data_IF_318750416718
#
_entry.id   IF_318750416718
#
_cell.length_a   1.000
_cell.length_b   1.000
_cell.length_c   1.000
_cell.angle_alpha   90.00
_cell.angle_beta   90.00
_cell.angle_gamma   90.00
#
_symmetry.space_group_name_H-M   'P 1'
#
loop_
_entity.id
_entity.type
_entity.pdbx_description
1 polymer ?
#
# COMPACT_ATOMS: atom_id res chain seq x y z
N UNK A 1 -13.19 17.61 -3.18
CA UNK A 1 -13.23 17.24 -1.81
C UNK A 1 -13.43 15.11 -1.87
N UNK A 2 -12.30 14.74 -1.53
CA UNK A 2 -12.10 13.36 -1.83
C UNK A 2 -13.30 12.69 -1.37
N UNK A 3 -14.52 13.16 -0.23
CA UNK A 3 -15.57 12.46 0.00
C UNK A 3 -16.72 12.95 -1.06
N UNK A 4 -17.16 13.74 -1.90
CA UNK A 4 -17.66 13.64 -3.30
C UNK A 4 -17.88 12.87 -3.97
N UNK A 5 -19.32 12.60 -4.82
CA UNK A 5 -19.48 11.55 -5.92
C UNK A 5 -18.34 12.44 -6.67
N UNK A 6 -17.44 11.78 -7.29
CA UNK A 6 -16.76 11.82 -8.22
C UNK A 6 -17.58 12.28 -9.60
N UNK A 7 -17.38 13.35 -10.41
CA UNK A 7 -18.68 13.33 -11.01
C UNK A 7 -18.79 12.34 -12.70
N UNK A 8 -17.60 11.56 -12.54
CA UNK A 8 -17.52 10.63 -13.66
C UNK A 8 -16.20 9.62 -13.18
N UNK A 9 -16.94 8.18 -12.99
CA UNK A 9 -15.67 7.48 -13.07
C UNK A 9 -15.44 6.16 -14.34
N UNK A 10 -14.56 6.20 -15.25
CA UNK A 10 -14.60 5.30 -16.59
C UNK A 10 -15.64 6.28 -17.59
N UNK A 11 -15.23 5.78 -18.51
CA UNK A 11 -15.75 6.35 -19.77
C UNK A 11 -17.10 6.42 -20.09
N UNK A 12 -17.90 4.94 -19.54
CA UNK A 12 -18.70 4.56 -20.14
C UNK A 12 -19.78 4.63 -18.91
N UNK A 13 -19.39 4.83 -17.77
CA UNK A 13 -20.50 4.95 -16.26
C UNK A 13 -20.35 6.27 -16.07
N UNK A 14 -20.66 7.78 -16.00
CA UNK A 14 -19.66 8.84 -15.41
C UNK A 14 -20.55 8.47 -13.97
N UNK A 15 -21.80 8.05 -13.62
CA UNK A 15 -22.19 7.63 -12.15
C UNK A 15 -21.46 7.43 -11.56
N UNK A 16 -20.33 5.97 -11.81
CA UNK A 16 -19.08 5.61 -11.13
C UNK A 16 -18.13 6.28 -11.04
N UNK A 17 -17.98 7.26 -11.30
CA UNK A 17 -16.58 8.30 -11.78
C UNK A 17 -15.47 7.80 -11.33
N UNK A 18 -15.55 6.38 -12.91
CA UNK A 18 -13.58 6.18 -12.93
C UNK A 18 -12.98 6.44 -14.01
N UNK A 19 -11.85 6.90 -13.46
CA UNK A 19 -11.05 7.30 -14.40
C UNK A 19 -9.94 6.39 -14.78
N UNK A 20 -9.61 6.16 -16.09
CA UNK A 20 -8.66 5.05 -16.34
C UNK A 20 -7.47 5.78 -16.37
N UNK A 21 -6.87 5.59 -15.45
CA UNK A 21 -4.85 6.52 -15.74
C UNK A 21 -4.29 5.49 -16.77
N UNK A 22 -4.61 4.96 -17.24
CA UNK A 22 -3.72 4.75 -18.83
C UNK A 22 -4.41 4.94 -19.69
N UNK A 23 -5.42 5.75 -20.12
CA UNK A 23 -6.37 5.97 -21.11
C UNK A 23 -6.49 7.33 -21.19
N UNK A 24 -6.20 8.61 -22.40
CA UNK A 24 -6.34 9.70 -22.74
C UNK A 24 -7.74 9.13 -23.28
N UNK A 25 -8.65 10.33 -22.43
CA UNK A 25 -10.13 10.64 -22.75
C UNK A 25 -10.07 12.18 -22.99
N UNK A 26 -10.74 12.60 -24.05
CA UNK A 26 -10.82 14.23 -24.59
C UNK A 26 -11.39 14.58 -23.42
N UNK A 27 -12.53 14.43 -23.14
CA UNK A 27 -13.37 14.64 -22.30
C UNK A 27 -13.18 15.01 -20.64
N UNK A 28 -11.59 14.61 -20.26
CA UNK A 28 -10.55 14.84 -19.28
C UNK A 28 -9.59 15.28 -19.82
N UNK A 29 -9.21 16.21 -20.55
CA UNK A 29 -8.02 16.54 -21.65
C UNK A 29 -7.53 17.60 -20.35
N UNK A 30 -8.36 18.47 -19.72
CA UNK A 30 -8.21 19.73 -18.73
C UNK A 30 -7.70 18.88 -17.11
N UNK A 31 -7.86 17.87 -16.93
CA UNK A 31 -7.53 17.48 -15.50
C UNK A 31 -6.28 17.12 -15.36
N UNK A 32 -5.76 17.43 -14.06
CA UNK A 32 -4.62 16.90 -13.62
C UNK A 32 -4.55 15.61 -12.80
N UNK A 33 -3.22 15.03 -12.94
CA UNK A 33 -3.05 13.34 -12.61
C UNK A 33 -1.68 12.98 -11.91
N UNK A 34 -2.13 12.45 -10.85
CA UNK A 34 -1.19 11.81 -10.67
C UNK A 34 -1.16 10.52 -9.32
N UNK A 35 0.17 9.55 -9.61
CA UNK A 35 -0.23 8.42 -9.11
C UNK A 35 1.43 8.54 -8.05
N UNK A 36 1.69 7.30 -7.22
CA UNK A 36 2.81 6.71 -7.00
C UNK A 36 3.19 5.72 -6.79
N UNK A 37 4.00 5.08 -6.28
CA UNK A 37 4.37 3.72 -6.07
C UNK A 37 4.93 3.98 -4.54
N UNK A 38 3.77 3.40 -3.92
CA UNK A 38 3.57 2.64 -2.38
C UNK A 38 5.46 2.62 -1.84
N UNK A 39 5.50 1.31 -2.13
CA UNK A 39 7.16 0.88 -2.07
C UNK A 39 8.12 1.32 -2.32
N UNK A 40 8.16 2.26 -3.22
CA UNK A 40 9.24 3.29 -3.36
C UNK A 40 9.42 4.30 -2.35
N UNK A 41 8.20 4.94 -1.91
CA UNK A 41 7.69 5.92 -0.98
C UNK A 41 8.57 5.45 0.31
N UNK A 42 8.06 4.16 0.66
CA UNK A 42 7.97 3.28 2.10
C UNK A 42 9.49 3.27 1.98
N UNK A 43 10.50 2.74 0.87
CA UNK A 43 11.74 2.90 1.09
C UNK A 43 12.37 4.04 1.56
N UNK A 44 11.70 5.19 0.79
CA UNK A 44 12.28 6.46 0.82
C UNK A 44 12.21 6.71 2.19
N UNK A 45 11.16 6.55 3.47
CA UNK A 45 10.90 6.45 4.58
C UNK A 45 11.99 5.53 5.08
N UNK A 46 12.69 4.49 5.00
CA UNK A 46 13.50 3.42 4.95
C UNK A 46 15.12 4.40 5.10
N UNK A 47 15.16 4.51 4.04
CA UNK A 47 16.55 5.47 3.69
C UNK A 47 16.60 6.44 4.70
N UNK A 48 15.32 7.53 4.79
CA UNK A 48 15.50 8.38 5.94
C UNK A 48 15.79 7.94 7.57
N UNK A 49 14.96 6.81 7.68
CA UNK A 49 15.14 6.00 8.78
C UNK A 49 17.41 5.73 9.20
N UNK A 50 17.64 5.25 8.37
CA UNK A 50 18.63 5.07 8.85
C UNK A 50 19.54 6.50 8.56
N UNK A 51 19.54 7.34 7.76
CA UNK A 51 20.12 8.59 7.68
C UNK A 51 20.16 9.34 9.27
N UNK A 52 18.47 8.95 9.49
CA UNK A 52 18.73 9.82 10.84
C UNK A 52 19.70 8.79 11.79
N UNK A 53 19.19 7.87 12.08
CA UNK A 53 20.27 6.98 12.96
C UNK A 53 21.78 7.65 13.03
N UNK A 54 22.24 7.28 11.87
CA UNK A 54 23.82 7.74 11.80
C UNK A 54 24.12 9.03 11.63
N UNK A 55 22.86 10.00 11.76
CA UNK A 55 23.19 11.60 11.60
C UNK A 55 23.23 11.36 13.23
N UNK A 56 22.16 11.00 14.24
CA UNK A 56 22.48 11.19 15.33
C UNK A 56 23.58 10.43 15.93
N UNK A 57 23.55 9.00 15.85
CA UNK A 57 25.35 8.10 16.39
C UNK A 57 26.52 9.50 16.30
N UNK A 58 26.27 10.51 14.84
CA UNK A 58 27.55 11.66 14.67
C UNK A 58 27.54 13.18 15.07
N UNK A 59 26.22 13.13 15.46
CA UNK A 59 25.90 14.63 16.29
C UNK A 59 25.74 15.24 15.21
N UNK A 60 24.91 14.80 14.22
CA UNK A 60 24.82 15.46 13.01
C UNK A 60 23.27 15.11 12.39
N UNK A 61 21.84 15.30 13.46
CA UNK A 61 20.77 15.00 13.81
C UNK A 61 19.86 16.41 13.26
N UNK A 62 20.82 17.64 12.97
CA UNK A 62 20.12 18.57 12.26
C UNK A 62 19.77 18.61 11.00
N UNK A 63 20.96 17.90 10.70
CA UNK A 63 21.44 17.86 9.01
C UNK A 63 19.92 17.08 8.65
N UNK A 64 19.64 16.22 8.92
CA UNK A 64 18.27 14.95 8.41
C UNK A 64 16.65 15.73 9.25
N UNK A 65 16.59 16.48 10.29
CA UNK A 65 14.97 16.63 10.57
C UNK A 65 14.65 17.63 9.98
N UNK A 66 14.62 18.10 8.40
CA UNK A 66 13.73 18.29 7.22
C UNK A 66 13.44 17.48 6.46
N UNK A 67 13.99 16.09 6.20
CA UNK A 67 13.86 15.22 5.59
C UNK A 67 13.07 13.87 6.59
N UNK A 68 13.18 14.08 7.93
CA UNK A 68 12.24 13.63 8.60
C UNK A 68 10.83 14.11 8.80
N UNK A 69 10.59 15.40 9.06
CA UNK A 69 9.50 15.88 8.31
C UNK A 69 8.80 15.47 7.01
N UNK A 70 9.71 15.49 6.24
CA UNK A 70 8.95 14.86 5.16
C UNK A 70 8.24 13.40 4.90
N UNK A 71 9.63 12.54 5.71
CA UNK A 71 8.92 11.19 5.78
C UNK A 71 7.45 11.13 6.75
N UNK A 72 7.46 11.87 7.62
CA UNK A 72 6.52 11.96 8.20
C UNK A 72 5.04 12.09 7.89
N UNK A 73 5.34 13.43 6.74
CA UNK A 73 3.92 14.11 6.02
C UNK A 73 3.84 12.69 4.86
N UNK A 74 5.21 11.99 4.14
CA UNK A 74 4.61 11.10 2.91
C UNK A 74 3.81 9.93 4.41
N UNK A 75 4.38 9.75 5.31
CA UNK A 75 3.61 8.50 6.17
C UNK A 75 2.15 8.79 6.30
N UNK A 76 1.59 10.09 6.19
CA UNK A 76 -0.15 10.39 5.93
C UNK A 76 -0.17 10.16 4.93
N UNK A 77 0.54 10.27 4.00
CA UNK A 77 0.16 9.81 2.45
C UNK A 77 -0.01 8.82 1.90
N UNK A 78 0.77 7.81 2.30
CA UNK A 78 0.79 6.40 2.13
C UNK A 78 -0.44 5.76 2.36
N UNK A 79 -0.54 5.88 3.55
CA UNK A 79 -2.30 5.39 4.34
C UNK A 79 -2.94 5.49 3.60
N UNK A 80 -3.40 6.20 2.08
CA UNK A 80 -4.48 6.04 1.27
C UNK A 80 -4.45 4.88 0.02
N UNK A 81 -2.89 4.11 0.14
CA UNK A 81 -2.42 3.05 -0.43
C UNK A 81 -3.20 1.66 0.22
N UNK A 82 -3.43 1.67 1.24
CA UNK A 82 -3.96 0.61 2.06
C UNK A 82 -5.18 0.37 2.20
N UNK A 83 -6.19 1.09 1.36
CA UNK A 83 -7.21 1.50 0.77
C UNK A 83 -8.13 0.16 -0.26
N UNK A 84 -8.80 -0.27 -0.09
CA UNK A 84 -9.76 -0.77 -1.12
C UNK A 84 -9.25 0.00 -2.61
N UNK A 85 -9.39 -0.80 -3.83
CA UNK A 85 -9.33 0.40 -5.20
C UNK A 85 -10.34 1.48 -4.97
N UNK A 86 -11.72 0.79 -4.77
CA UNK A 86 -13.14 2.22 -4.92
C UNK A 86 -13.48 2.15 -3.25
N UNK A 87 -12.87 2.01 -2.22
CA UNK A 87 -13.15 2.14 -1.07
C UNK A 87 -14.54 0.71 -0.87
N UNK A 88 -14.00 0.01 -1.47
CA UNK A 88 -15.15 -1.17 -1.17
C UNK A 88 -14.70 -1.67 0.15
N UNK A 89 -16.16 -2.45 1.24
CA UNK A 89 -15.48 -3.51 2.24
C UNK A 89 -14.76 -4.23 1.67
N UNK A 90 -13.70 -4.68 2.89
CA UNK A 90 -12.82 -5.54 2.72
C UNK A 90 -13.52 -6.81 3.27
N UNK A 91 -12.92 -7.85 1.81
CA UNK A 91 -13.86 -8.93 2.26
C UNK A 91 -14.87 -9.29 1.18
N UNK A 92 -14.45 -10.60 0.13
CA UNK A 92 -15.19 -11.39 -0.49
C UNK A 92 -16.08 -10.40 -1.53
N UNK A 93 -15.33 -8.99 -2.09
CA UNK A 93 -16.03 -8.60 -2.92
C UNK A 93 -15.62 -8.82 -4.23
N UNK A 94 -17.19 -9.29 -4.99
CA UNK A 94 -17.52 -9.27 -5.98
C UNK A 94 -18.57 -8.92 -6.88
N UNK A 95 -18.74 -8.52 -7.88
CA UNK A 95 -19.33 -7.32 -8.60
C UNK A 95 -19.14 -6.15 -8.18
N UNK A 96 -18.54 -4.87 -8.43
CA UNK A 96 -18.34 -3.52 -7.22
C UNK A 96 -19.21 -2.95 -7.06
N UNK A 97 -20.53 -3.09 -7.96
CA UNK A 97 -21.81 -2.11 -7.85
C UNK A 97 -22.83 -2.92 -7.02
N UNK A 98 -22.55 -4.34 -6.77
CA UNK A 98 -23.26 -4.95 -5.27
C UNK A 98 -22.63 -4.96 -4.03
N UNK A 99 -21.00 -5.12 -4.55
CA UNK A 99 -20.00 -5.01 -2.77
C UNK A 99 -20.46 -3.65 -2.05
N UNK A 100 -20.71 -4.33 -0.65
CA UNK A 100 -20.88 -2.67 -0.09
C UNK A 100 -19.84 -1.97 0.27
N UNK A 101 -20.21 -0.86 0.19
CA UNK A 101 -19.31 0.45 0.52
C UNK A 101 -18.36 0.14 1.61
N UNK A 102 -17.54 1.17 1.99
CA UNK A 102 -16.68 0.43 3.11
C UNK A 102 -17.19 1.91 3.75
N UNK A 103 -17.08 1.79 4.95
CA UNK A 103 -17.29 3.45 5.95
C UNK A 103 -16.43 2.71 7.16
N UNK A 104 -15.71 4.45 7.81
CA UNK A 104 -14.56 4.36 8.41
C UNK A 104 -13.57 3.99 7.91
N UNK A 105 -12.81 2.54 8.70
CA UNK A 105 -11.72 2.12 7.78
C UNK A 105 -12.31 0.53 7.45
N UNK A 106 -13.29 0.44 7.41
CA UNK A 106 -13.59 -1.44 6.93
C UNK A 106 -12.81 -1.74 5.04
N UNK A 107 -13.01 -0.49 4.52
CA UNK A 107 -11.90 -0.77 3.25
C UNK A 107 -10.71 -0.72 3.31
N UNK A 108 -10.07 -0.44 4.85
CA UNK A 108 -8.31 -0.56 4.63
C UNK A 108 -7.91 -1.53 4.93
N UNK A 109 -7.17 -2.34 4.18
CA UNK A 109 -6.61 -3.85 4.25
C UNK A 109 -5.21 -3.93 5.09
N UNK A 110 -4.46 -2.22 5.27
CA UNK A 110 -3.68 -2.16 6.29
C UNK A 110 -2.51 -2.77 5.45
N UNK A 111 -2.26 -2.84 4.19
CA UNK A 111 -1.21 -3.13 3.72
C UNK A 111 -0.63 -2.66 2.55
N UNK A 112 0.28 -2.27 1.92
CA UNK A 112 1.01 -1.29 0.81
C UNK A 112 0.59 -2.29 -0.15
N UNK A 113 0.15 -1.36 -1.30
CA UNK A 113 -0.77 -2.24 -2.16
C UNK A 113 0.27 -1.10 -3.28
N UNK A 114 0.10 -2.11 -4.66
CA UNK A 114 0.62 -1.78 -5.91
C UNK A 114 0.61 -0.32 -6.62
N UNK A 115 -0.12 0.60 -6.05
CA UNK A 115 -0.26 2.31 -6.57
C UNK A 115 -1.54 2.77 -6.09
N UNK A 116 -1.34 4.09 -5.54
CA UNK A 116 -2.53 5.14 -5.16
C UNK A 116 -2.47 6.21 -6.02
N UNK A 117 -3.54 6.52 -6.79
CA UNK A 117 -3.67 7.30 -7.66
C UNK A 117 -4.38 8.35 -6.97
N UNK A 118 -4.35 10.04 -7.73
CA UNK A 118 -5.61 10.99 -7.62
C UNK A 118 -5.46 12.06 -8.86
N UNK A 119 -6.10 12.84 -8.51
CA UNK A 119 -6.69 14.30 -10.12
C UNK A 119 -7.64 14.83 -9.32
N UNK A 120 -8.19 15.81 -10.45
CA UNK A 120 -8.91 16.84 -10.21
C UNK A 120 -9.18 17.94 -11.46
N UNK A 121 -10.05 18.61 -11.22
CA UNK A 121 -10.13 19.79 -12.22
C UNK A 121 -8.75 20.39 -12.63
N UNK A 122 -8.37 21.20 -13.77
CA UNK A 122 -7.46 21.79 -14.37
C UNK A 122 -7.96 23.14 -14.27
N UNK A 123 -10.00 23.22 -14.42
CA UNK A 123 -9.99 24.36 -14.96
C UNK A 123 -10.76 25.21 -13.58
N UNK A 124 -10.35 26.52 -13.82
CA UNK A 124 -10.85 27.16 -13.00
C UNK A 124 -12.23 26.95 -12.37
N UNK A 125 -13.01 27.29 -11.36
CA UNK A 125 -14.47 27.32 -11.22
C UNK A 125 -15.06 25.87 -11.23
N UNK A 126 -14.23 24.67 -11.34
CA UNK A 126 -14.39 23.31 -11.00
C UNK A 126 -13.87 22.74 -9.90
N UNK A 127 -14.34 22.15 -9.29
CA UNK A 127 -13.99 21.89 -7.62
C UNK A 127 -14.10 20.18 -7.40
N UNK A 128 -13.99 19.54 -8.86
CA UNK A 128 -14.22 17.94 -8.20
C UNK A 128 -12.72 17.32 -8.45
N UNK A 129 -12.51 16.89 -7.55
CA UNK A 129 -11.26 15.92 -7.79
C UNK A 129 -11.54 14.55 -7.34
N UNK A 130 -10.80 13.20 -7.50
CA UNK A 130 -10.83 12.05 -7.24
C UNK A 130 -9.70 10.71 -6.74
N UNK A 131 -9.75 9.80 -6.01
CA UNK A 131 -8.09 9.41 -5.59
C UNK A 131 -9.30 8.09 -6.02
N UNK A 132 -8.06 7.04 -6.15
CA UNK A 132 -8.50 5.88 -6.68
C UNK A 132 -7.37 4.86 -5.59
N UNK A 133 -7.56 3.85 -5.09
CA UNK A 133 -6.43 2.69 -4.48
C UNK A 133 -6.06 1.91 -5.72
N UNK A 134 -5.63 0.91 -4.95
CA UNK A 134 -5.46 -0.75 -5.84
C UNK A 134 -5.38 -1.44 -4.38
N UNK A 135 -6.10 -2.66 -4.90
CA UNK A 135 -6.48 -3.87 -3.79
C UNK A 135 -5.27 -4.97 -4.05
N UNK A 136 -4.65 -4.98 -4.65
CA UNK A 136 -3.40 -5.85 -5.36
C UNK A 136 -2.45 -5.39 -4.45
N UNK A 137 -1.87 -6.09 -3.42
CA UNK A 137 -1.24 -6.38 -2.56
C UNK A 137 -0.35 -7.49 -2.83
N UNK A 138 0.75 -7.24 -2.90
CA UNK A 138 2.23 -7.98 -2.95
C UNK A 138 3.29 -8.08 -1.90
N UNK A 139 3.79 -9.43 -1.96
CA UNK A 139 5.02 -9.16 -0.55
C UNK A 139 5.84 -8.39 -0.93
N UNK A 140 6.76 -7.84 -1.70
CA UNK A 140 7.58 -6.93 -2.09
C UNK A 140 7.53 -5.99 -1.98
N UNK A 141 6.15 -5.67 -1.79
CA UNK A 141 5.86 -3.84 -1.53
C UNK A 141 5.92 -3.98 -0.17
N UNK A 142 5.92 -4.34 0.67
CA UNK A 142 5.94 -4.22 2.13
C UNK A 142 7.24 -3.58 2.69
N UNK A 143 6.95 -2.93 3.58
CA UNK A 143 8.00 -2.22 4.55
C UNK A 143 7.84 -2.59 5.72
N UNK A 144 8.11 -3.35 6.68
CA UNK A 144 8.33 -4.06 8.00
C UNK A 144 9.06 -2.33 8.87
N UNK A 145 10.37 -1.93 8.15
CA UNK A 145 11.01 -0.76 8.89
C UNK A 145 10.12 0.56 8.65
N UNK A 146 9.99 0.57 7.16
CA UNK A 146 8.94 1.86 7.07
C UNK A 146 7.68 2.02 8.60
N UNK A 147 7.16 0.75 8.34
CA UNK A 147 5.80 0.92 9.14
C UNK A 147 6.39 0.87 10.97
N UNK A 148 7.63 0.57 11.00
CA UNK A 148 8.19 0.59 12.71
C UNK A 148 8.33 2.19 12.14
N UNK A 149 9.45 2.80 11.75
CA UNK A 149 9.82 4.42 11.84
C UNK A 149 8.24 4.97 12.08
N UNK A 150 7.50 5.03 11.04
CA UNK A 150 5.84 5.96 11.38
C UNK A 150 4.81 5.61 12.37
N UNK A 151 5.12 4.30 13.12
CA UNK A 151 4.68 3.89 14.51
C UNK A 151 4.93 3.88 15.68
N UNK A 152 6.21 3.97 15.49
CA UNK A 152 7.11 3.88 17.07
C UNK A 152 8.26 4.56 17.14
N UNK A 153 8.18 5.15 15.86
CA UNK A 153 9.88 6.21 16.16
C UNK A 153 9.51 7.76 16.60
N UNK A 154 9.32 8.68 17.47
CA UNK A 154 8.44 9.92 17.71
C UNK A 154 8.85 10.89 16.39
N UNK A 155 9.86 11.12 16.01
CA UNK A 155 10.12 11.87 15.16
C UNK A 155 9.43 11.60 13.35
N UNK A 156 9.16 10.65 13.49
CA UNK A 156 8.58 10.06 11.98
C UNK A 156 7.31 10.13 11.84
N UNK A 157 6.42 10.27 13.30
CA UNK A 157 5.03 9.86 13.38
C UNK A 157 4.07 10.62 12.62
N UNK A 158 3.38 10.25 11.85
CA UNK A 158 2.72 11.30 10.71
C UNK A 158 2.05 12.19 11.81
N UNK A 159 1.07 12.88 11.49
CA UNK A 159 0.43 14.17 11.84
C UNK A 159 -1.25 14.11 12.54
N UNK A 160 -1.55 13.27 11.09
CA UNK A 160 -3.37 12.82 11.80
C UNK A 160 -3.16 11.57 12.87
N UNK A 161 -4.36 12.44 13.51
CA UNK A 161 -4.39 11.58 14.75
C UNK A 161 -4.28 9.91 14.94
N UNK A 162 -4.98 9.46 13.50
CA UNK A 162 -4.46 7.90 13.78
C UNK A 162 -3.64 7.14 13.11
N UNK A 163 -2.79 8.47 12.22
CA UNK A 163 -1.08 8.12 11.56
C UNK A 163 -0.62 7.07 12.04
N UNK A 164 0.02 7.16 13.25
CA UNK A 164 0.83 5.90 14.32
C UNK A 164 0.21 4.49 14.81
N UNK A 165 -1.24 4.62 15.06
CA UNK A 165 -2.17 3.57 15.01
C UNK A 165 -2.20 2.88 13.78
N UNK A 166 -2.34 3.60 12.55
CA UNK A 166 -2.83 2.94 11.27
C UNK A 166 -1.22 2.17 10.86
N UNK A 167 -0.10 2.49 10.63
CA UNK A 167 1.22 2.06 10.82
C UNK A 167 1.44 1.04 11.92
N UNK A 168 1.25 1.23 13.07
CA UNK A 168 1.27 -0.08 13.73
C UNK A 168 0.44 -1.22 13.24
N UNK A 169 -0.89 -1.04 12.97
CA UNK A 169 -1.80 -2.45 12.42
C UNK A 169 -1.04 -2.81 10.98
N UNK A 170 -0.32 -1.52 10.35
CA UNK A 170 0.26 -2.27 8.93
C UNK A 170 1.39 -3.04 9.33
N UNK A 171 1.91 -2.71 10.19
CA UNK A 171 3.57 -3.22 10.72
C UNK A 171 3.17 -4.56 10.94
N UNK A 172 2.48 -4.73 12.00
CA UNK A 172 1.75 -6.30 12.77
C UNK A 172 0.80 -7.12 11.27
N UNK A 173 -0.09 -6.01 10.56
CA UNK A 173 -0.75 -6.84 8.90
C UNK A 173 0.67 -7.61 8.02
N UNK A 174 1.72 -6.65 8.27
CA UNK A 174 3.18 -6.78 7.02
C UNK A 174 3.30 -8.53 7.38
N UNK A 175 3.53 -8.66 8.86
CA UNK A 175 5.07 -9.99 9.05
C UNK A 175 3.72 -11.02 9.29
N UNK A 176 2.26 -10.59 9.34
CA UNK A 176 1.15 -11.60 9.60
C UNK A 176 1.38 -12.39 7.82
N UNK A 177 1.08 -11.28 6.71
CA UNK A 177 0.92 -11.34 5.13
C UNK A 177 2.48 -12.41 4.68
N UNK A 178 3.82 -11.82 5.24
CA UNK A 178 5.28 -12.65 4.96
C UNK A 178 4.01 -14.39 5.28
N UNK A 179 4.08 -14.26 6.57
CA UNK A 179 4.12 -15.48 7.32
C UNK A 179 2.71 -16.45 6.49
N UNK A 180 2.01 -15.24 5.80
CA UNK A 180 0.60 -16.47 5.29
C UNK A 180 1.18 -16.77 3.93
N UNK A 181 2.21 -16.35 3.11
CA UNK A 181 2.70 -15.90 1.77
C UNK A 181 3.72 -17.42 2.05
N UNK A 182 4.21 -17.35 2.86
CA UNK A 182 5.74 -18.48 3.56
C UNK A 182 5.37 -19.74 2.96
N UNK A 183 6.15 -20.27 2.17
CA UNK A 183 6.19 -22.09 1.94
C UNK A 183 6.46 -22.61 2.71
N UNK A 184 6.23 -24.02 3.18
CA UNK A 184 6.87 -24.49 3.72
C UNK A 184 8.86 -24.62 3.64
N UNK A 185 8.86 -24.53 2.61
CA UNK A 185 10.33 -24.38 2.14
C UNK A 185 11.47 -23.34 2.48
N UNK A 186 10.29 -22.20 2.71
CA UNK A 186 10.68 -20.87 3.40
C UNK A 186 10.19 -19.53 2.54
N UNK A 187 10.47 -20.27 0.72
CA UNK A 187 10.06 -19.07 0.05
C UNK A 187 8.70 -18.28 0.43
N UNK A 188 8.41 -16.65 -0.24
CA UNK A 188 7.42 -16.46 0.20
C UNK A 188 6.51 -15.83 -1.78
N UNK A 189 6.11 -16.38 -2.10
CA UNK A 189 4.79 -16.22 -3.18
C UNK A 189 3.53 -15.61 -3.32
N UNK A 190 3.28 -14.54 -4.36
CA UNK A 190 2.24 -14.30 -4.88
C UNK A 190 2.10 -12.96 -3.46
N UNK A 191 0.31 -12.68 -3.87
CA UNK A 191 -0.44 -11.32 -2.76
C UNK A 191 -1.59 -11.85 -2.18
N UNK A 192 -2.30 -11.16 -2.00
CA UNK A 192 -3.76 -10.85 -2.18
C UNK A 192 -4.64 -9.84 -2.60
N UNK A 193 -5.42 -10.05 -2.92
CA UNK A 193 -6.39 -8.79 -3.46
C UNK A 193 -8.06 -8.78 -3.08
N UNK A 194 -8.47 -7.81 -2.65
CA UNK A 194 -10.17 -7.83 -2.59
C UNK A 194 -10.52 -7.31 -4.19
N UNK A 195 -10.04 -7.13 -5.33
CA UNK A 195 -10.96 -7.21 -6.70
C UNK A 195 -9.85 -7.61 -7.45
N UNK A 196 -10.19 -8.85 -7.68
CA UNK A 196 -9.88 -9.56 -8.46
C UNK A 196 -9.97 -9.92 -10.05
N UNK A 197 -8.53 -9.93 -10.27
CA UNK A 197 -8.22 -9.07 -11.61
C UNK A 197 -8.86 -7.85 -11.87
N UNK A 198 -8.85 -7.03 -10.79
CA UNK A 198 -8.76 -5.45 -11.16
C UNK A 198 -10.35 -5.09 -10.98
N UNK A 199 -11.27 -6.01 -11.45
CA UNK A 199 -12.78 -5.75 -11.92
C UNK A 199 -13.35 -6.46 -10.66
N UNK A 200 -12.99 -7.07 -9.79
CA UNK A 200 -13.82 -7.41 -8.48
C UNK A 200 -14.92 -8.71 -9.28
N UNK A 201 -14.24 -9.20 -10.36
CA UNK A 201 -14.95 -10.36 -11.06
C UNK A 201 -14.92 -11.61 -9.99
N UNK A 202 -15.45 -12.87 -10.43
CA UNK A 202 -15.32 -14.25 -9.65
C UNK A 202 -13.75 -14.77 -9.39
N UNK A 203 -13.17 -14.97 -8.19
CA UNK A 203 -12.23 -15.93 -8.00
C UNK A 203 -12.55 -17.19 -8.62
N UNK A 204 -11.91 -18.06 -9.01
CA UNK A 204 -11.75 -19.34 -9.05
C UNK A 204 -12.41 -20.09 -7.46
N UNK A 205 -12.99 -21.38 -7.92
CA UNK A 205 -13.38 -21.74 -6.25
C UNK A 205 -12.60 -22.38 -5.35
N UNK A 206 -12.47 -22.26 -4.22
CA UNK A 206 -11.57 -22.81 -3.00
C UNK A 206 -10.32 -21.91 -3.14
N UNK A 207 -10.31 -20.23 -3.55
CA UNK A 207 -9.04 -19.85 -3.54
C UNK A 207 -9.32 -19.47 -1.60
N UNK A 208 -8.06 -19.36 -0.63
CA UNK A 208 -7.34 -19.33 -0.09
C UNK A 208 -7.52 -17.79 -0.01
N UNK A 209 -8.03 -16.92 1.52
CA UNK A 209 -7.94 -15.95 1.50
C UNK A 209 -7.22 -15.04 3.16
N UNK A 210 -6.93 -13.80 3.03
CA UNK A 210 -6.22 -13.41 3.88
C UNK A 210 -6.68 -12.42 4.22
N UNK A 211 -7.65 -12.15 5.70
CA UNK A 211 -8.14 -11.17 5.71
C UNK A 211 -9.56 -10.76 4.71
N UNK A 212 -10.37 -12.17 4.21
CA UNK A 212 -11.14 -11.72 3.07
C UNK A 212 -10.55 -11.57 1.73
N UNK A 213 -9.70 -10.89 2.17
CA UNK A 213 -9.03 -10.96 0.43
C UNK A 213 -8.09 -12.29 -0.49
N UNK A 214 -8.78 -12.30 -1.38
CA UNK A 214 -8.63 -13.77 -2.06
C UNK A 214 -6.60 -13.80 -2.08
N UNK A 215 -6.16 -15.00 -2.21
CA UNK A 215 -5.02 -14.88 -2.56
C UNK A 215 -4.90 -15.01 -4.40
N UNK A 216 -3.70 -14.78 -4.34
CA UNK A 216 -3.45 -14.39 -6.14
C UNK A 216 -2.10 -14.51 -6.20
N UNK A 217 -1.88 -15.42 -7.16
CA UNK A 217 -0.30 -15.91 -7.57
C UNK A 217 0.44 -14.41 -8.69
N UNK A 218 -0.19 -13.70 -8.90
CA UNK A 218 0.41 -12.77 -10.20
C UNK A 218 -1.14 -11.43 -9.81
N UNK A 219 -0.31 -10.67 -8.61
CA UNK A 219 -1.76 -9.98 -8.27
C UNK A 219 -1.57 -8.49 -8.83
N UNK A 220 -0.21 -8.61 -9.69
CA UNK A 220 0.11 -7.47 -10.02
C UNK A 220 0.39 -7.66 -11.68
N UNK A 221 -0.52 -6.94 -12.96
CA UNK A 221 -0.32 -6.65 -13.99
C UNK A 221 0.77 -6.36 -14.54
N UNK A 222 1.41 -7.14 -15.44
CA UNK A 222 2.57 -6.49 -16.31
C UNK A 222 4.16 -6.45 -15.77
N UNK A 223 3.91 -6.45 -14.83
CA UNK A 223 5.29 -7.11 -13.59
C UNK A 223 6.10 -8.59 -14.46
N UNK A 224 6.84 -8.79 -13.76
CA UNK A 224 7.51 -10.33 -14.55
C UNK A 224 6.94 -11.04 -13.72
N UNK A 225 6.72 -12.40 -14.03
CA UNK A 225 6.06 -13.04 -12.77
C UNK A 225 6.48 -12.76 -11.56
N UNK A 226 5.98 -12.74 -10.43
CA UNK A 226 6.73 -11.98 -9.58
C UNK A 226 7.23 -13.25 -8.41
N UNK A 227 6.36 -14.34 -8.89
CA UNK A 227 6.78 -15.44 -8.10
C UNK A 227 8.08 -15.55 -8.25
N UNK A 228 8.62 -15.56 -9.92
CA UNK A 228 9.97 -16.32 -10.45
C UNK A 228 10.96 -15.91 -10.38
N UNK A 229 10.84 -14.20 -9.94
CA UNK A 229 12.40 -12.88 -9.65
C UNK A 229 12.58 -13.27 -8.12
N UNK A 230 14.12 -13.66 -8.31
CA UNK A 230 14.30 -13.59 -7.19
C UNK A 230 14.76 -12.38 -6.38
N UNK A 231 14.98 -11.37 -7.38
CA UNK A 231 14.62 -10.17 -6.76
C UNK A 231 13.96 -9.67 -5.84
N UNK A 232 12.55 -9.74 -5.97
CA UNK A 232 11.33 -9.85 -4.99
C UNK A 232 11.53 -10.46 -3.23
N UNK A 233 12.50 -11.26 -3.55
CA UNK A 233 12.49 -12.28 -2.04
C UNK A 233 13.55 -11.32 -1.50
N UNK A 234 14.46 -10.98 -2.42
CA UNK A 234 15.57 -10.36 -1.81
C UNK A 234 15.31 -8.84 -1.20
N UNK A 235 14.30 -7.93 -2.14
CA UNK A 235 13.78 -6.84 -1.34
C UNK A 235 13.19 -7.20 -0.18
N UNK A 236 12.03 -8.24 -0.18
CA UNK A 236 11.45 -8.03 0.86
C UNK A 236 12.43 -8.92 2.45
N UNK A 237 13.00 -9.93 2.12
CA UNK A 237 13.53 -9.91 3.23
C UNK A 237 14.82 -9.19 3.80
N UNK A 238 15.49 -8.25 2.71
CA UNK A 238 16.03 -7.06 3.56
C UNK A 238 15.26 -6.21 4.60
N UNK A 239 14.17 -5.59 4.35
CA UNK A 239 13.44 -5.00 5.05
C UNK A 239 12.85 -5.53 6.01
N UNK A 240 12.62 -6.93 6.20
CA UNK A 240 12.37 -7.79 7.44
C UNK A 240 13.68 -7.81 8.31
N UNK A 241 14.61 -7.85 7.66
CA UNK A 241 15.89 -8.16 8.37
C UNK A 241 16.49 -7.03 8.74
N UNK A 242 16.52 -5.68 8.41
CA UNK A 242 16.42 -4.81 9.07
C UNK A 242 15.43 -4.31 9.96
N UNK A 243 14.25 -4.80 10.05
CA UNK A 243 13.45 -4.22 11.22
C UNK A 243 13.92 -5.25 12.24
N UNK A 244 13.93 -6.21 12.14
CA UNK A 244 14.69 -7.65 13.34
C UNK A 244 15.65 -7.07 13.53
N UNK A 245 16.63 -6.83 12.82
CA UNK A 245 18.28 -5.97 13.62
C UNK A 245 17.83 -4.35 14.31
N UNK A 246 17.05 -4.22 14.03
CA UNK A 246 16.62 -2.40 14.84
C UNK A 246 15.61 -2.90 15.92
N UNK A 247 14.97 -4.32 15.97
CA UNK A 247 14.15 -4.17 16.96
C UNK A 247 14.34 -5.24 18.16
N UNK A 248 14.51 -6.48 17.36
CA UNK A 248 14.78 -7.88 17.79
C UNK A 248 13.55 -8.63 17.71
N UNK A 249 12.63 -8.01 16.67
CA UNK A 249 11.19 -8.39 16.79
C UNK A 249 11.46 -10.06 16.46
N UNK A 250 10.76 -11.11 17.34
CA UNK A 250 10.62 -12.62 17.19
C UNK A 250 9.86 -13.29 15.89
N UNK A 251 8.73 -12.41 15.58
CA UNK A 251 7.76 -12.23 14.59
C UNK A 251 8.47 -12.88 12.84
N UNK A 252 9.92 -11.32 12.90
CA UNK A 252 10.63 -10.86 12.06
C UNK A 252 11.65 -11.86 11.95
N UNK A 253 12.05 -12.23 13.08
CA UNK A 253 13.10 -13.20 12.97
C UNK A 253 12.87 -14.92 12.49
N UNK A 254 11.48 -15.34 12.39
CA UNK A 254 10.55 -16.59 12.70
C UNK A 254 10.76 -16.56 10.74
N UNK A 255 10.20 -15.50 10.37
CA UNK A 255 9.72 -15.11 8.95
C UNK A 255 11.72 -15.72 8.48
N UNK A 256 12.41 -14.69 8.76
CA UNK A 256 14.07 -14.96 8.25
C UNK A 256 14.94 -16.46 9.08
N UNK A 257 14.31 -17.04 9.69
CA UNK A 257 14.91 -18.22 10.27
C UNK A 257 14.24 -19.47 9.07
N UNK A 258 13.14 -19.06 8.44
CA UNK A 258 12.60 -19.78 7.77
C UNK A 258 13.18 -19.73 6.34
N UNK A 259 13.20 -18.62 6.05
CA UNK A 259 13.70 -18.31 4.36
C UNK A 259 15.13 -18.48 4.00
N UNK A 260 15.81 -18.68 4.75
CA UNK A 260 17.28 -19.01 5.20
C UNK A 260 17.43 -19.96 5.14
#
# INVERSE_FOLDING_TARGET
TFGGNPPTWGRTNPAQGFLSLFTIDASYARQWRYTNAPDADARAIQAIYWAKVWADERGGSSIVNGLVAKAATMGDYLRYSMFDKYFKRIGNCINVNTCPNGSGKNSMHLLLSWYYAWGGAAETGQNWAWRIGSSHNHFGYQNPLAAYALSQVPAFRPRSATGATDWANSLQRQLEFYRWLQSSEGAIAGGATNSWQGSYSQPPAGRNTFYGMFYDDQPVFHDPPSNRWFGFQAWSMERVAEYYFVTGNANAKTILDKWV
#
